data_IF_058555210717
#
_entry.id   IF_058555210717
#
_cell.length_a   1.000
_cell.length_b   1.000
_cell.length_c   1.000
_cell.angle_alpha   90.00
_cell.angle_beta   90.00
_cell.angle_gamma   90.00
#
_symmetry.space_group_name_H-M   'P 1'
#
loop_
_entity.id
_entity.type
_entity.pdbx_description
1 polymer ?
#
# COMPACT_ATOMS: atom_id res chain seq x y z
N UNK A 1 -40.20 26.64 2.88
CA UNK A 1 -41.04 25.60 2.72
C UNK A 1 -41.15 25.29 1.72
N UNK A 2 -40.67 24.32 1.11
CA UNK A 2 -40.87 22.61 -0.08
C UNK A 2 -40.93 21.74 0.82
N UNK A 3 -41.79 20.73 0.87
CA UNK A 3 -42.15 19.66 1.86
C UNK A 3 -41.11 18.42 1.72
N UNK A 4 -40.34 18.11 2.47
CA UNK A 4 -39.95 16.48 2.06
C UNK A 4 -40.63 15.46 2.20
N UNK A 5 -41.22 14.83 1.14
CA UNK A 5 -41.72 13.64 1.02
C UNK A 5 -40.89 12.60 0.81
N UNK A 6 -40.70 11.49 1.98
CA UNK A 6 -40.14 10.73 2.06
C UNK A 6 -40.76 9.64 1.23
N UNK A 7 -39.64 9.11 -0.11
CA UNK A 7 -39.48 8.14 -0.84
C UNK A 7 -38.12 7.26 -0.38
N UNK A 8 -38.46 5.73 0.35
CA UNK A 8 -37.81 4.89 0.56
C UNK A 8 -36.28 4.68 -0.07
N UNK A 9 -34.98 4.57 0.44
CA UNK A 9 -34.09 4.38 -0.30
C UNK A 9 -34.07 2.77 -0.96
N UNK A 10 -34.95 2.11 -0.54
CA UNK A 10 -34.78 0.79 -1.27
C UNK A 10 -35.60 0.82 -2.45
N UNK A 11 -35.91 1.44 -3.24
CA UNK A 11 -36.75 1.70 -4.63
C UNK A 11 -35.91 2.32 -5.89
N UNK A 12 -34.85 2.90 -5.56
CA UNK A 12 -34.20 3.76 -6.69
C UNK A 12 -33.34 2.21 -7.90
N UNK A 13 -34.29 2.29 -9.34
CA UNK A 13 -33.26 1.69 -9.92
C UNK A 13 -31.67 2.08 -10.13
N UNK A 14 -30.65 1.27 -10.28
CA UNK A 14 -29.57 1.77 -10.26
C UNK A 14 -28.77 2.29 -11.89
N UNK A 15 -29.94 2.10 -12.94
CA UNK A 15 -29.15 3.00 -13.72
C UNK A 15 -29.76 4.66 -13.54
N UNK A 16 -30.83 5.24 -12.69
CA UNK A 16 -31.03 6.51 -12.83
C UNK A 16 -29.82 6.74 -11.02
N UNK A 17 -29.14 6.13 -10.48
CA UNK A 17 -28.17 6.42 -9.84
C UNK A 17 -27.18 6.62 -11.05
N UNK A 18 -26.65 6.19 -11.87
CA UNK A 18 -25.61 6.53 -12.59
C UNK A 18 -25.59 7.32 -13.53
N UNK A 19 -26.59 8.28 -14.20
CA UNK A 19 -27.58 9.33 -14.75
C UNK A 19 -27.32 10.09 -13.93
N UNK A 20 -27.87 10.27 -12.63
CA UNK A 20 -27.72 11.46 -11.90
C UNK A 20 -26.69 11.85 -11.58
N UNK A 21 -24.93 11.20 -11.55
CA UNK A 21 -24.06 10.72 -10.56
C UNK A 21 -23.23 11.47 -11.92
N UNK A 22 -23.70 12.07 -13.24
CA UNK A 22 -22.88 12.14 -14.45
C UNK A 22 -23.35 13.80 -14.49
N UNK A 23 -24.84 14.38 -13.56
CA UNK A 23 -25.39 15.44 -14.13
C UNK A 23 -24.79 16.88 -12.95
N UNK A 24 -24.07 16.22 -12.05
CA UNK A 24 -24.21 16.92 -10.53
C UNK A 24 -22.51 17.58 -10.29
N UNK A 25 -21.86 17.32 -11.22
CA UNK A 25 -20.25 17.64 -11.28
C UNK A 25 -20.36 19.53 -11.36
N UNK A 26 -20.58 20.13 -10.15
CA UNK A 26 -20.21 21.57 -9.96
C UNK A 26 -20.05 21.65 -8.32
N UNK A 27 -18.58 21.20 -7.84
CA UNK A 27 -17.95 22.14 -6.87
C UNK A 27 -17.25 21.01 -6.37
N UNK A 28 -15.74 21.04 -5.80
CA UNK A 28 -15.07 19.94 -5.62
C UNK A 28 -15.55 19.37 -3.86
N UNK A 29 -15.77 20.02 -3.55
CA UNK A 29 -16.58 19.83 -1.92
C UNK A 29 -17.39 18.64 -2.18
N UNK A 30 -18.25 18.66 -2.93
CA UNK A 30 -19.52 18.08 -3.81
C UNK A 30 -19.15 16.69 -3.83
N UNK A 31 -18.06 16.69 -4.68
CA UNK A 31 -17.35 15.61 -5.19
C UNK A 31 -16.78 14.53 -4.36
N UNK A 32 -16.23 15.17 -3.36
CA UNK A 32 -15.31 14.21 -2.24
C UNK A 32 -16.99 13.95 -1.44
N UNK A 33 -17.43 14.64 -1.00
CA UNK A 33 -18.38 14.03 0.02
C UNK A 33 -19.29 13.13 -0.50
N UNK A 34 -19.49 12.93 -1.94
CA UNK A 34 -20.14 11.52 -2.77
C UNK A 34 -19.12 11.14 -3.10
N UNK A 35 -17.83 10.86 -3.19
CA UNK A 35 -17.01 9.96 -2.98
C UNK A 35 -16.96 9.01 -1.62
N UNK A 36 -16.81 10.20 -0.54
CA UNK A 36 -16.82 9.64 0.51
C UNK A 36 -17.92 8.18 1.10
N UNK A 37 -19.58 8.91 0.94
CA UNK A 37 -20.72 8.10 0.42
C UNK A 37 -20.54 6.95 -0.23
N UNK A 38 -19.87 6.86 -1.07
CA UNK A 38 -19.73 5.87 -2.13
C UNK A 38 -18.99 4.84 -1.51
N UNK A 39 -17.66 5.24 -0.89
CA UNK A 39 -16.70 4.19 -0.07
C UNK A 39 -17.77 3.85 1.00
N UNK A 40 -18.38 4.67 1.76
CA UNK A 40 -18.99 3.67 2.97
C UNK A 40 -20.12 2.99 1.96
N UNK A 41 -20.13 3.31 1.14
CA UNK A 41 -21.56 2.32 0.55
C UNK A 41 -20.68 1.17 -0.13
N UNK A 42 -19.63 1.11 -0.50
CA UNK A 42 -19.36 -0.22 -0.87
C UNK A 42 -19.02 -0.80 0.14
N UNK A 43 -17.79 -0.30 1.31
CA UNK A 43 -17.54 -0.98 2.85
C UNK A 43 -18.91 -1.84 3.31
N UNK A 44 -19.99 -0.95 3.51
CA UNK A 44 -21.38 -1.49 3.72
C UNK A 44 -21.33 -3.20 3.04
N UNK A 45 -22.11 -2.60 1.74
CA UNK A 45 -22.22 -4.02 0.71
C UNK A 45 -20.92 -5.21 1.03
N UNK A 46 -19.59 -5.02 1.45
CA UNK A 46 -18.57 -5.84 1.09
C UNK A 46 -19.00 -6.67 2.81
N UNK A 47 -19.26 -6.04 3.83
CA UNK A 47 -19.53 -6.48 4.59
C UNK A 47 -20.57 -7.55 4.87
N UNK A 48 -21.73 -6.65 4.42
CA UNK A 48 -22.38 -7.71 4.47
C UNK A 48 -22.29 -9.72 3.75
N UNK A 49 -22.04 -9.11 2.97
CA UNK A 49 -21.33 -10.62 2.55
C UNK A 49 -20.29 -11.50 3.41
N UNK A 50 -19.99 -10.62 4.96
CA UNK A 50 -18.62 -11.31 5.71
C UNK A 50 -19.11 -13.00 5.79
N UNK A 51 -20.33 -13.33 6.13
CA UNK A 51 -20.82 -14.90 6.81
C UNK A 51 -20.91 -15.73 5.30
N UNK A 52 -20.56 -14.89 4.10
CA UNK A 52 -20.82 -15.77 2.98
C UNK A 52 -20.35 -14.89 1.66
N UNK A 53 -18.43 -15.22 2.46
CA UNK A 53 -17.79 -14.59 1.56
C UNK A 53 -17.45 -15.31 0.18
N UNK A 54 -17.65 -16.19 0.09
CA UNK A 54 -17.31 -17.11 -1.05
C UNK A 54 -18.12 -16.70 -2.13
N UNK A 55 -19.16 -15.94 -1.99
CA UNK A 55 -20.00 -15.35 -3.16
C UNK A 55 -19.80 -14.07 -4.00
N UNK A 56 -18.53 -13.65 -3.27
CA UNK A 56 -17.51 -12.25 -4.32
C UNK A 56 -16.70 -12.92 -4.87
N UNK A 57 -16.23 -13.93 -4.84
CA UNK A 57 -15.69 -15.04 -6.21
C UNK A 57 -15.28 -14.50 -6.96
N UNK A 58 -16.16 -14.84 -7.80
CA UNK A 58 -16.75 -13.93 -9.68
C UNK A 58 -16.32 -12.90 -9.42
N UNK A 59 -16.25 -11.90 -8.73
CA UNK A 59 -16.45 -10.98 -9.03
C UNK A 59 -14.49 -9.98 -8.19
N UNK A 60 -14.03 -10.90 -7.75
CA UNK A 60 -12.86 -10.36 -7.01
C UNK A 60 -11.63 -10.07 -8.15
N UNK A 61 -11.70 -10.54 -9.01
CA UNK A 61 -10.40 -10.28 -10.20
C UNK A 61 -10.83 -8.79 -10.93
N UNK A 62 -12.49 -8.75 -11.00
CA UNK A 62 -12.43 -7.45 -11.50
C UNK A 62 -12.49 -6.12 -10.12
N UNK A 63 -13.09 -6.42 -9.38
CA UNK A 63 -13.21 -5.40 -7.97
C UNK A 63 -11.79 -5.09 -7.68
N UNK A 64 -10.87 -6.30 -7.58
CA UNK A 64 -9.39 -5.92 -7.32
C UNK A 64 -8.99 -4.68 -8.15
N UNK A 65 -8.95 -5.25 -9.81
CA UNK A 65 -8.51 -4.70 -10.58
C UNK A 65 -8.63 -2.65 -10.40
N UNK A 66 -10.23 -2.78 -10.57
CA UNK A 66 -11.10 -1.46 -10.58
C UNK A 66 -10.27 -0.69 -9.42
N UNK A 67 -10.13 -1.49 -8.05
CA UNK A 67 -9.61 -0.42 -6.75
C UNK A 67 -8.07 -0.15 -6.97
N UNK A 68 -7.17 -0.91 -7.53
CA UNK A 68 -5.55 -1.12 -7.37
C UNK A 68 -5.16 -0.26 -8.80
N UNK A 69 -5.60 -0.36 -10.24
CA UNK A 69 -5.22 0.03 -11.14
C UNK A 69 -5.32 1.59 -10.99
N UNK A 70 -6.13 2.16 -10.26
CA UNK A 70 -5.84 3.61 -10.15
C UNK A 70 -4.66 3.97 -9.36
N UNK A 71 -4.54 3.16 -8.08
CA UNK A 71 -3.50 3.43 -7.00
C UNK A 71 -2.15 3.16 -7.75
N UNK A 72 -2.24 2.00 -7.90
CA UNK A 72 -1.00 1.87 -9.26
C UNK A 72 -0.40 2.77 -9.87
N UNK A 73 -1.14 3.39 -10.94
CA UNK A 73 -1.17 4.95 -11.47
C UNK A 73 -0.57 6.14 -11.20
N UNK A 74 -1.24 5.89 -9.78
CA UNK A 74 -1.30 7.17 -8.41
C UNK A 74 0.47 7.06 -8.01
N UNK A 75 0.67 5.58 -7.72
CA UNK A 75 2.14 5.09 -7.39
C UNK A 75 3.33 6.03 -8.08
N UNK A 76 2.86 5.19 -9.70
CA UNK A 76 4.03 5.89 -10.51
C UNK A 76 4.03 7.56 -10.59
N UNK A 77 2.92 7.96 -11.00
CA UNK A 77 2.95 9.78 -10.40
C UNK A 77 4.06 10.22 -9.33
N UNK A 78 3.37 9.35 -8.40
CA UNK A 78 4.65 10.40 -7.26
C UNK A 78 5.58 9.02 -7.21
N UNK A 79 5.95 8.67 -7.88
CA UNK A 79 7.47 8.05 -8.08
C UNK A 79 8.48 9.39 -9.40
N UNK A 80 7.26 9.62 -9.90
CA UNK A 80 7.99 10.76 -11.07
C UNK A 80 7.63 11.88 -10.55
N UNK A 81 7.13 12.49 -9.74
CA UNK A 81 7.22 13.85 -9.25
C UNK A 81 8.36 13.66 -8.03
N UNK A 82 8.94 12.56 -7.33
CA UNK A 82 10.04 12.65 -6.51
C UNK A 82 11.23 12.60 -7.11
N UNK A 83 11.05 12.31 -8.69
CA UNK A 83 12.67 12.27 -9.22
C UNK A 83 12.77 13.95 -9.68
N UNK A 84 11.77 14.32 -10.51
CA UNK A 84 11.69 15.86 -10.90
C UNK A 84 12.11 16.79 -9.36
N UNK A 85 11.34 16.52 -8.25
CA UNK A 85 11.75 17.10 -7.31
C UNK A 85 13.42 16.93 -6.85
N UNK A 86 14.00 16.01 -6.59
CA UNK A 86 15.33 15.37 -6.89
C UNK A 86 16.52 15.91 -7.60
N UNK A 87 15.79 16.06 -9.03
CA UNK A 87 16.29 16.72 -10.05
C UNK A 87 16.92 18.11 -9.99
N UNK A 88 16.04 18.84 -9.01
CA UNK A 88 15.62 19.91 -9.39
C UNK A 88 16.63 20.59 -7.77
N UNK A 89 16.95 19.44 -7.13
CA UNK A 89 18.11 19.66 -5.91
C UNK A 89 18.86 19.41 -6.18
N UNK A 90 19.69 18.13 -7.00
CA UNK A 90 20.83 17.79 -7.63
C UNK A 90 21.53 18.96 -8.51
N UNK A 91 21.79 20.00 -8.29
CA UNK A 91 22.87 20.76 -9.31
C UNK A 91 24.33 19.99 -9.54
N UNK A 92 24.23 19.87 -11.01
CA UNK A 92 25.14 19.32 -11.27
C UNK A 92 26.88 18.75 -10.53
N UNK A 93 26.52 17.53 -11.05
CA UNK A 93 27.89 16.40 -11.54
C UNK A 93 27.34 15.37 -11.94
N UNK A 94 27.89 15.05 -13.70
CA UNK A 94 27.65 14.21 -14.60
C UNK A 94 27.99 12.71 -14.31
N UNK A 95 27.60 12.21 -15.09
CA UNK A 95 27.88 10.60 -15.76
C UNK A 95 27.47 9.71 -15.18
N UNK A 96 27.14 8.72 -15.83
CA UNK A 96 26.68 7.00 -15.99
C UNK A 96 24.81 6.94 -15.94
N UNK A 97 24.95 6.55 -17.57
CA UNK A 97 23.85 5.79 -18.07
C UNK A 97 23.92 4.16 -17.25
N UNK A 98 22.62 3.90 -17.23
CA UNK A 98 21.41 2.77 -17.52
C UNK A 98 20.07 3.11 -17.04
N UNK A 99 19.18 3.59 -17.89
CA UNK A 99 17.78 3.96 -18.26
C UNK A 99 17.39 2.31 -18.11
N UNK A 100 16.81 1.90 -17.04
CA UNK A 100 15.84 0.85 -16.75
C UNK A 100 14.58 1.58 -18.45
N UNK A 101 14.53 -0.24 -19.23
CA UNK A 101 13.53 0.61 -19.86
C UNK A 101 12.14 0.32 -19.42
N UNK A 102 11.56 2.16 -18.78
CA UNK A 102 10.13 2.73 -18.04
C UNK A 102 9.05 1.99 -19.03
N UNK A 103 8.18 0.84 -18.64
CA UNK A 103 7.03 0.54 -19.75
C UNK A 103 6.00 1.60 -19.26
N UNK A 104 5.83 2.04 -20.98
CA UNK A 104 4.83 3.12 -21.41
C UNK A 104 3.50 2.69 -21.15
N UNK A 105 3.60 2.99 -19.97
CA UNK A 105 2.09 2.67 -19.04
C UNK A 105 1.50 4.19 -20.12
N UNK A 106 0.58 4.37 -20.81
CA UNK A 106 0.14 5.63 -21.14
C UNK A 106 -0.41 6.73 -20.26
N UNK A 107 0.40 8.14 -20.62
CA UNK A 107 0.21 9.01 -19.52
C UNK A 107 -1.15 9.69 -19.23
N UNK A 108 -2.24 9.46 -18.84
CA UNK A 108 -3.23 10.12 -18.52
C UNK A 108 -3.12 9.69 -17.05
N UNK A 109 -2.33 10.36 -16.20
CA UNK A 109 -2.24 10.37 -15.02
C UNK A 109 -3.02 11.75 -14.45
N UNK A 110 -4.39 11.42 -14.24
CA UNK A 110 -5.29 11.62 -13.14
C UNK A 110 -4.47 11.80 -11.92
N UNK A 111 -3.74 12.66 -11.65
CA UNK A 111 -3.51 12.74 -10.10
C UNK A 111 -4.78 12.66 -8.92
N UNK A 112 -4.49 11.59 -8.26
CA UNK A 112 -5.73 11.70 -7.11
C UNK A 112 -4.91 11.99 -5.86
N UNK A 113 -5.35 12.61 -5.57
CA UNK A 113 -5.50 13.62 -3.84
C UNK A 113 -5.29 12.31 -3.33
N UNK A 114 -4.11 12.69 -1.77
CA UNK A 114 -4.14 11.77 -1.41
C UNK A 114 -5.49 11.30 -0.33
N UNK A 115 -6.33 12.17 0.08
CA UNK A 115 -7.60 11.88 0.45
C UNK A 115 -8.71 10.92 0.30
N UNK A 116 -8.68 11.01 -1.84
CA UNK A 116 -9.45 10.22 -2.45
C UNK A 116 -8.96 8.64 -2.89
N UNK A 117 -7.26 8.49 -2.39
CA UNK A 117 -6.83 7.66 -2.41
C UNK A 117 -6.75 6.61 -1.07
N UNK A 118 -6.87 7.33 -0.29
CA UNK A 118 -7.29 6.83 1.11
C UNK A 118 -9.18 5.89 1.55
N UNK A 119 -9.60 6.60 0.32
CA UNK A 119 -10.99 5.83 0.13
C UNK A 119 -10.75 4.32 -0.37
N UNK A 120 -9.72 4.78 -1.50
CA UNK A 120 -10.27 3.24 -2.27
C UNK A 120 -9.51 2.42 -1.27
N UNK A 121 -7.91 3.10 -0.74
CA UNK A 121 -7.24 1.92 0.60
C UNK A 121 -8.13 1.56 1.45
N UNK A 122 -9.34 2.46 1.99
CA UNK A 122 -10.19 1.78 2.94
C UNK A 122 -11.26 0.52 2.28
N UNK A 123 -11.42 0.58 1.05
CA UNK A 123 -12.41 -0.14 0.21
C UNK A 123 -11.24 -1.42 -0.25
N UNK A 124 -10.23 -1.16 -0.40
CA UNK A 124 -9.34 -2.60 -0.87
C UNK A 124 -8.78 -3.44 1.11
N UNK A 125 -8.60 -2.13 1.97
CA UNK A 125 -8.99 -3.54 2.97
C UNK A 125 -9.43 -3.89 3.88
N UNK A 126 -11.24 -3.47 3.41
CA UNK A 126 -12.42 -3.82 3.95
C UNK A 126 -12.17 -5.12 2.88
N UNK A 127 -12.19 -4.98 1.49
CA UNK A 127 -12.11 -6.92 0.74
C UNK A 127 -11.37 -7.48 1.15
N UNK A 128 -9.59 -7.19 1.77
CA UNK A 128 -8.74 -7.92 2.45
C UNK A 128 -9.51 -8.36 3.41
N UNK A 129 -10.35 -7.50 4.75
CA UNK A 129 -10.83 -8.22 5.94
C UNK A 129 -11.78 -9.13 5.46
N UNK A 130 -12.90 -9.08 4.44
CA UNK A 130 -13.72 -10.01 4.21
C UNK A 130 -13.61 -10.75 3.86
N UNK A 131 -12.62 -11.20 2.42
CA UNK A 131 -12.34 -12.00 2.50
C UNK A 131 -10.88 -13.32 2.77
N UNK A 132 -9.85 -12.44 3.34
CA UNK A 132 -9.05 -12.26 3.77
C UNK A 132 -7.68 -12.34 2.77
N UNK A 133 -6.69 -11.66 3.54
CA UNK A 133 -5.48 -11.20 2.25
C UNK A 133 -4.96 -12.07 1.54
N UNK A 134 -5.10 -13.79 2.27
CA UNK A 134 -4.07 -14.83 1.22
C UNK A 134 -5.06 -14.69 -0.37
N UNK A 135 -6.20 -14.41 -0.18
CA UNK A 135 -7.16 -14.34 -1.35
C UNK A 135 -6.65 -13.16 -2.34
N UNK A 136 -7.00 -12.31 -1.66
CA UNK A 136 -6.72 -11.02 -2.36
C UNK A 136 -5.51 -10.77 -3.21
N UNK A 137 -4.25 -11.12 -2.57
CA UNK A 137 -3.22 -10.63 -2.85
C UNK A 137 -2.58 -11.40 -3.98
N UNK A 138 -3.41 -12.72 -4.40
CA UNK A 138 -3.31 -13.05 -5.84
C UNK A 138 -4.02 -12.66 -7.40
N UNK A 139 -4.78 -10.82 -6.90
CA UNK A 139 -5.13 -10.50 -7.96
C UNK A 139 -3.92 -9.21 -8.03
N UNK A 140 -2.88 -9.04 -6.67
CA UNK A 140 -2.79 -7.78 -6.84
C UNK A 140 -1.19 -8.15 -7.79
N UNK A 141 -0.70 -7.01 -8.77
CA UNK A 141 -0.06 -6.98 -9.67
C UNK A 141 1.45 -7.02 -9.15
N UNK A 142 2.03 -8.16 -9.72
CA UNK A 142 3.07 -8.87 -9.19
C UNK A 142 4.51 -8.75 -9.99
N UNK A 143 4.55 -7.72 -10.71
CA UNK A 143 5.46 -7.40 -11.41
C UNK A 143 6.68 -6.46 -10.75
N UNK A 144 8.17 -6.78 -11.09
CA UNK A 144 8.98 -6.40 -10.52
C UNK A 144 8.79 -5.05 -10.46
N UNK A 145 8.46 -3.61 -11.53
CA UNK A 145 8.90 -2.61 -11.59
C UNK A 145 8.18 -1.78 -11.29
N UNK A 146 6.96 -2.67 -10.63
CA UNK A 146 5.84 -1.75 -9.60
C UNK A 146 6.63 -2.02 -8.23
N UNK A 147 7.99 -2.50 -7.98
CA UNK A 147 8.50 -2.06 -6.27
C UNK A 147 8.53 -0.90 -6.12
N UNK A 148 9.31 -0.34 -6.83
CA UNK A 148 9.57 1.33 -6.30
C UNK A 148 8.87 1.71 -6.05
N UNK A 149 8.10 2.03 -7.52
CA UNK A 149 6.46 3.18 -7.25
C UNK A 149 5.81 2.45 -6.39
N UNK A 150 5.63 1.84 -5.42
CA UNK A 150 4.71 1.15 -4.18
C UNK A 150 5.31 1.78 -2.99
N UNK A 151 6.56 1.24 -3.30
CA UNK A 151 7.48 1.79 -1.84
C UNK A 151 7.68 3.48 -1.89
N UNK A 152 8.03 4.07 -2.57
CA UNK A 152 7.44 5.53 -2.85
C UNK A 152 6.25 6.30 -2.38
N UNK A 153 5.16 5.25 -2.67
CA UNK A 153 4.08 5.70 -2.74
C UNK A 153 3.68 5.59 -0.68
N UNK A 154 4.08 4.27 -0.74
CA UNK A 154 4.11 4.15 0.74
C UNK A 154 5.20 4.93 1.62
N UNK A 155 6.31 5.69 1.20
CA UNK A 155 6.69 6.56 2.00
C UNK A 155 6.13 7.76 1.95
N UNK A 156 5.06 8.20 1.58
CA UNK A 156 3.76 9.55 1.19
C UNK A 156 3.61 9.90 3.24
N UNK A 157 4.02 11.07 3.07
CA UNK A 157 3.63 11.91 4.09
C UNK A 157 2.10 11.68 4.49
N UNK A 158 1.54 11.19 5.98
CA UNK A 158 0.25 11.04 5.93
C UNK A 158 -0.57 9.74 5.20
N UNK A 159 0.20 8.78 4.71
CA UNK A 159 -0.37 7.80 4.28
C UNK A 159 -0.93 6.94 5.60
N UNK A 160 -2.14 6.50 5.43
CA UNK A 160 -3.13 6.00 6.02
C UNK A 160 -2.45 4.39 6.98
N UNK A 161 -2.66 4.11 7.88
CA UNK A 161 -2.36 2.92 8.51
C UNK A 161 -3.14 1.70 7.40
N UNK A 162 -4.31 1.64 7.03
CA UNK A 162 -5.09 1.03 6.00
C UNK A 162 -4.26 0.84 4.70
N UNK A 163 -3.49 2.05 4.02
CA UNK A 163 -2.85 2.33 3.09
C UNK A 163 -1.47 1.90 3.46
N UNK A 164 -0.46 1.80 4.42
CA UNK A 164 0.25 1.33 4.31
C UNK A 164 0.27 -0.36 4.69
N UNK A 165 -0.63 -0.83 5.31
CA UNK A 165 -0.84 -2.31 5.85
C UNK A 165 -1.24 -3.00 3.78
N UNK A 166 -1.87 -2.41 3.15
CA UNK A 166 -2.38 -2.15 1.79
C UNK A 166 -1.13 -2.36 1.35
N UNK A 167 -0.07 -1.55 1.17
CA UNK A 167 1.03 -1.39 0.14
C UNK A 167 2.18 -2.56 0.46
N UNK A 168 2.35 -2.90 2.36
CA UNK A 168 3.08 -4.12 2.55
C UNK A 168 2.80 -5.32 1.97
N UNK A 169 1.25 -5.42 1.76
CA UNK A 169 0.76 -6.65 1.61
C UNK A 169 1.30 -7.22 -0.34
N UNK A 170 0.68 -5.57 -0.78
CA UNK A 170 1.49 -5.67 -2.11
C UNK A 170 2.84 -6.11 -2.71
N UNK A 171 3.78 -4.90 -1.78
CA UNK A 171 5.14 -5.35 -1.81
C UNK A 171 5.47 -6.57 -1.49
N UNK A 172 4.85 -7.58 -0.86
CA UNK A 172 4.84 -9.11 0.12
C UNK A 172 4.73 -9.47 -1.47
N UNK A 173 3.88 -9.58 -2.73
CA UNK A 173 3.38 -10.66 -3.62
C UNK A 173 4.38 -10.05 -4.35
N UNK A 174 5.09 -8.77 -4.72
CA UNK A 174 6.21 -8.46 -5.56
C UNK A 174 7.01 -9.39 -5.42
N UNK A 175 7.37 -9.06 -4.17
CA UNK A 175 8.96 -9.50 -3.57
C UNK A 175 8.89 -11.26 -3.29
N UNK A 176 7.66 -11.74 -3.68
CA UNK A 176 8.02 -13.31 -3.88
C UNK A 176 8.31 -13.35 -4.93
N UNK A 177 8.30 -12.82 -5.98
CA UNK A 177 8.57 -12.86 -7.73
C UNK A 177 9.91 -13.33 -8.13
N UNK A 178 10.40 -14.32 -8.37
CA UNK A 178 12.21 -14.19 -8.47
C UNK A 178 12.51 -13.10 -9.31
N UNK A 179 12.98 -11.93 -8.71
CA UNK A 179 14.10 -10.95 -10.02
C UNK A 179 15.33 -10.67 -8.83
N UNK A 180 16.33 -10.16 -9.28
CA UNK A 180 17.11 -9.56 -8.48
C UNK A 180 16.81 -7.98 -8.45
N UNK A 181 16.94 -7.35 -6.96
CA UNK A 181 16.62 -6.54 -6.56
C UNK A 181 17.46 -5.22 -7.03
N UNK A 182 19.01 -5.53 -7.48
CA UNK A 182 19.86 -5.07 -7.64
C UNK A 182 19.59 -4.29 -9.46
N UNK A 183 18.83 -5.13 -10.26
CA UNK A 183 18.91 -4.85 -11.19
C UNK A 183 17.35 -3.56 -11.39
N UNK A 184 16.66 -3.79 -10.11
CA UNK A 184 15.51 -2.65 -9.60
C UNK A 184 16.23 -1.53 -8.86
N UNK A 185 16.96 -1.35 -8.33
CA UNK A 185 17.41 -0.94 -7.52
C UNK A 185 17.96 0.70 -8.12
N UNK A 186 17.30 1.53 -8.21
CA UNK A 186 17.36 2.71 -9.00
C UNK A 186 18.38 3.77 -7.78
N UNK A 187 19.25 3.60 -6.85
CA UNK A 187 19.63 4.14 -5.93
C UNK A 187 19.40 5.21 -5.83
N UNK A 188 17.35 5.64 -5.74
CA UNK A 188 16.98 6.60 -5.31
C UNK A 188 17.36 6.97 -3.89
N UNK A 189 17.44 5.33 -2.96
CA UNK A 189 17.27 5.87 -1.45
C UNK A 189 19.13 5.69 -0.87
N UNK A 190 19.93 6.32 -1.91
CA UNK A 190 21.40 6.16 -1.34
C UNK A 190 20.90 7.31 -0.06
N UNK A 191 22.15 6.74 0.83
CA UNK A 191 23.51 6.13 0.87
C UNK A 191 23.01 4.41 0.51
N UNK A 192 21.69 4.24 1.32
CA UNK A 192 21.34 2.96 1.59
C UNK A 192 20.97 2.42 0.25
N UNK A 193 21.15 1.07 0.10
CA UNK A 193 20.18 0.22 -1.20
C UNK A 193 18.90 0.48 -1.28
N UNK A 194 18.12 -0.53 -2.16
CA UNK A 194 16.58 -0.48 -2.10
C UNK A 194 16.31 -1.31 -0.99
N UNK A 195 16.92 -2.68 -1.03
CA UNK A 195 16.74 -3.78 0.22
C UNK A 195 16.85 -3.18 1.70
N UNK A 196 18.23 -2.29 1.82
CA UNK A 196 18.39 -2.22 3.46
C UNK A 196 17.07 -0.97 3.83
N UNK A 197 16.45 -0.12 3.16
CA UNK A 197 15.65 0.65 2.91
C UNK A 197 14.36 0.23 3.08
N UNK A 198 14.13 -0.92 2.18
CA UNK A 198 12.74 -1.32 2.37
C UNK A 198 12.87 -2.61 3.57
N UNK A 199 13.65 -3.13 3.99
CA UNK A 199 13.79 -3.75 5.56
C UNK A 199 13.96 -2.16 6.65
N UNK A 200 14.37 -1.54 6.35
CA UNK A 200 14.40 -0.02 7.85
C UNK A 200 12.74 0.50 7.69
N UNK A 201 11.99 0.17 6.58
CA UNK A 201 11.07 0.55 6.72
C UNK A 201 9.72 -0.62 7.53
N UNK A 202 10.07 -2.09 7.19
CA UNK A 202 9.64 -2.74 7.89
C UNK A 202 9.71 -2.82 9.34
N UNK A 203 11.02 -2.61 9.62
CA UNK A 203 10.93 -2.69 11.25
C UNK A 203 10.49 -1.52 11.72
N UNK A 204 10.42 -0.45 10.98
CA UNK A 204 9.72 0.56 11.69
C UNK A 204 8.68 0.32 11.63
N UNK A 205 7.49 -0.06 10.74
CA UNK A 205 6.43 -0.49 10.81
C UNK A 205 6.15 -1.68 12.11
N UNK A 206 6.49 -2.20 12.04
CA UNK A 206 6.64 -3.72 13.49
C UNK A 206 7.01 -2.64 14.50
N UNK A 207 7.78 -2.18 14.80
CA UNK A 207 7.86 -0.84 16.08
C UNK A 207 6.45 -0.58 16.43
N UNK A 208 5.33 -0.35 15.13
CA UNK A 208 3.90 0.25 16.00
C UNK A 208 2.95 -0.68 16.17
N UNK A 209 2.14 -0.09 17.02
CA UNK A 209 1.19 -1.21 17.54
C UNK A 209 -0.04 -0.94 16.88
N UNK A 210 0.60 -1.23 15.57
CA UNK A 210 -1.00 -1.27 14.69
C UNK A 210 -0.90 -1.85 14.14
N UNK A 211 -2.02 -2.11 13.12
CA UNK A 211 -2.69 -3.33 12.43
C UNK A 211 -1.42 -3.07 10.99
N UNK A 212 -1.04 -2.59 10.39
CA UNK A 212 -0.06 -1.97 9.96
C UNK A 212 1.34 -3.26 10.10
N UNK A 213 1.51 -3.58 11.23
CA UNK A 213 2.80 -4.19 11.70
C UNK A 213 2.30 -5.37 11.02
N UNK A 214 1.34 -6.06 10.67
CA UNK A 214 1.01 -7.69 10.31
C UNK A 214 1.40 -7.58 9.00
N UNK A 215 0.67 -6.91 8.15
CA UNK A 215 1.44 -6.50 6.72
C UNK A 215 2.55 -6.38 6.60
N UNK A 216 3.52 -5.82 7.49
CA UNK A 216 5.17 -5.33 7.47
C UNK A 216 5.69 -6.59 8.01
N UNK A 217 5.12 -7.61 8.78
CA UNK A 217 5.53 -9.03 9.50
C UNK A 217 5.79 -10.09 8.04
N UNK A 218 4.01 -9.80 6.85
CA UNK A 218 4.01 -10.85 6.00
C UNK A 218 5.32 -10.50 5.14
N UNK A 219 5.26 -8.76 4.60
CA UNK A 219 6.63 -8.44 4.03
C UNK A 219 7.82 -8.56 4.16
N UNK A 220 8.11 -8.50 4.97
CA UNK A 220 9.60 -8.83 5.82
C UNK A 220 9.88 -10.66 6.05
N UNK A 221 9.40 -10.96 6.02
CA UNK A 221 9.37 -12.50 6.04
C UNK A 221 9.67 -12.74 4.81
N UNK A 222 9.00 -12.40 3.35
CA UNK A 222 9.26 -13.25 2.07
C UNK A 222 10.14 -12.14 1.65
N UNK A 223 10.46 -10.86 2.16
CA UNK A 223 11.66 -10.35 1.67
C UNK A 223 13.13 -11.45 2.21
N UNK A 224 13.03 -11.31 3.41
CA UNK A 224 14.30 -11.75 4.00
C UNK A 224 14.37 -13.71 3.81
N UNK A 225 13.50 -14.38 2.98
CA UNK A 225 13.28 -15.66 2.63
C UNK A 225 13.59 -15.30 0.68
N UNK A 226 14.32 -14.40 0.43
CA UNK A 226 14.78 -14.18 -0.67
C UNK A 226 16.12 -14.28 -1.05
N UNK A 227 16.65 -15.04 -2.09
CA UNK A 227 18.01 -15.47 -2.58
C UNK A 227 19.21 -14.11 -2.58
N UNK A 228 18.47 -13.05 -3.17
CA UNK A 228 19.08 -12.15 -3.97
C UNK A 228 19.83 -11.59 -2.31
N UNK A 229 19.17 -11.61 -1.02
CA UNK A 229 19.23 -10.71 -0.22
C UNK A 229 20.00 -11.37 1.29
N UNK A 230 20.61 -12.47 0.91
CA UNK A 230 21.22 -13.31 1.72
C UNK A 230 22.28 -12.59 2.88
N UNK A 231 22.99 -11.89 2.23
CA UNK A 231 24.08 -10.92 3.08
C UNK A 231 23.34 -9.75 3.97
N UNK A 232 22.15 -8.97 3.62
CA UNK A 232 21.62 -8.27 4.04
C UNK A 232 20.51 -9.20 5.32
N UNK A 233 19.99 -10.31 4.61
CA UNK A 233 19.18 -10.98 5.74
C UNK A 233 20.13 -11.67 6.78
N UNK A 234 21.13 -12.29 6.73
CA UNK A 234 22.29 -12.48 8.16
C UNK A 234 22.81 -11.23 8.98
N UNK A 235 22.47 -9.92 8.01
CA UNK A 235 22.96 -9.04 8.68
C UNK A 235 21.56 -8.72 9.85
N UNK A 236 20.09 -8.64 9.40
CA UNK A 236 19.15 -8.87 10.05
C UNK A 236 19.32 -9.52 11.38
N UNK A 237 19.15 -11.15 11.21
CA UNK A 237 19.38 -12.08 12.18
C UNK A 237 20.34 -11.54 12.74
N UNK A 238 21.53 -11.38 12.24
CA UNK A 238 22.63 -10.93 13.50
C UNK A 238 22.09 -9.97 14.71
N UNK A 239 21.89 -8.84 14.29
CA UNK A 239 20.85 -7.54 14.78
C UNK A 239 19.95 -8.06 15.85
N UNK A 240 19.20 -8.82 14.93
CA UNK A 240 17.94 -9.30 16.07
C UNK A 240 18.20 -10.33 17.17
N UNK A 241 19.48 -11.50 17.04
CA UNK A 241 19.81 -11.92 18.19
C UNK A 241 20.80 -11.13 18.90
N UNK A 242 21.49 -9.81 18.67
CA UNK A 242 22.16 -9.23 19.52
C UNK A 242 21.17 -8.46 20.57
N UNK A 243 20.09 -8.41 19.67
CA UNK A 243 19.13 -7.27 20.84
C UNK A 243 18.51 -8.45 21.96
N UNK A 244 18.16 -9.69 21.33
CA UNK A 244 17.35 -10.35 22.40
C UNK A 244 18.63 -10.69 23.33
N UNK A 245 19.97 -11.06 23.08
CA UNK A 245 21.06 -11.19 23.76
C UNK A 245 21.02 -10.12 25.04
N UNK A 246 21.34 -8.73 24.52
CA UNK A 246 21.04 -7.29 25.13
C UNK A 246 19.57 -7.25 26.25
N UNK A 247 18.93 -7.85 25.64
CA UNK A 247 17.43 -7.87 26.70
C UNK A 247 17.22 -9.00 27.88
N UNK A 248 18.03 -10.27 27.79
CA UNK A 248 18.28 -10.99 28.59
C UNK A 248 19.11 -10.77 29.42
N UNK A 249 20.24 -10.19 29.28
CA UNK A 249 20.91 -8.96 29.97
C UNK A 249 20.28 -8.57 31.37
N UNK A 250 19.49 -7.90 30.35
CA UNK A 250 19.30 -6.72 31.72
C UNK A 250 18.02 -6.85 31.74
N UNK A 251 17.12 -7.46 31.64
CA UNK A 251 16.26 -8.87 32.17
C UNK A 251 16.83 -9.45 33.64
N UNK A 252 17.99 -9.76 33.40
CA UNK A 252 18.82 -10.54 34.47
C UNK A 252 19.00 -9.38 35.74
N UNK A 253 19.30 -8.53 34.92
CA UNK A 253 20.20 -7.39 36.34
C UNK A 253 18.82 -6.44 36.82
N UNK A 254 17.69 -6.04 36.20
CA UNK A 254 16.22 -6.37 37.00
C UNK A 254 16.29 -7.36 38.09
N UNK A 255 15.89 -8.57 37.76
CA UNK A 255 15.77 -9.45 39.21
C UNK A 255 16.73 -9.83 39.91
N UNK A 256 18.02 -9.59 39.62
CA UNK A 256 19.30 -9.24 40.96
C UNK A 256 18.61 -8.38 41.46
N UNK A 257 18.57 -6.94 41.11
CA UNK A 257 17.88 -5.57 42.46
C UNK A 257 16.99 -5.71 42.60
N UNK A 258 15.83 -6.35 41.90
CA UNK A 258 13.90 -6.88 43.04
C UNK A 258 14.79 -7.79 44.21
N UNK A 259 15.90 -8.51 44.23
CA UNK A 259 16.06 -9.61 45.21
C UNK A 259 16.87 -8.86 46.72
N UNK A 260 17.33 -7.57 46.31
CA UNK A 260 18.08 -7.12 47.33
C UNK A 260 17.03 -6.41 48.43
#
# INVERSE_FOLDING_TARGET
MATFSGKSAAQMNPAALMSSARSFMTTPRHAHAVAVALADRIAQILEYYQEQATLLDPYLPELTALLTTPLLDHAYAVLEGRDAAGASARGDTGGGEQAAKKPKRAATSRFIPLERARLIFDAVYCLIKVRGYKTIVRFLSHEPHDLEPLFAYLQTPGMSWRGAYTLYLWLSIVALTPFDLHLIDSRRYAPQSLSEALISSAEAALARPSTESAGAAVFLGRLLTRRDIGEEADRYLQRTVALLLTMDLEMDSHHAQARL
#
